data_IF_275345239736
#
_entry.id   IF_275345239736
#
_cell.length_a   1.000
_cell.length_b   1.000
_cell.length_c   1.000
_cell.angle_alpha   90.00
_cell.angle_beta   90.00
_cell.angle_gamma   90.00
#
_symmetry.space_group_name_H-M   'P 1'
#
loop_
_entity.id
_entity.type
_entity.pdbx_description
1 polymer ?
#
# COMPACT_ATOMS: atom_id res chain seq x y z
N UNK A 1 1.28 -1.79 -23.63
CA UNK A 1 1.15 -2.43 -22.61
C UNK A 1 1.32 -2.32 -21.20
N UNK A 2 0.85 -1.34 -20.48
CA UNK A 2 1.44 -0.54 -19.02
C UNK A 2 1.51 -1.63 -17.66
N UNK A 3 2.15 -1.83 -16.96
CA UNK A 3 2.09 -2.53 -15.81
C UNK A 3 2.08 -1.20 -14.80
N UNK A 4 1.63 -1.09 -13.99
CA UNK A 4 1.34 -0.56 -12.33
C UNK A 4 2.04 -1.10 -11.45
N UNK A 5 3.24 -0.97 -10.92
CA UNK A 5 3.66 -1.17 -9.19
C UNK A 5 3.40 -0.45 -8.48
N UNK A 6 2.80 -1.01 -6.75
CA UNK A 6 2.78 -0.42 -6.19
C UNK A 6 2.89 -1.07 -4.97
N UNK A 7 3.90 -0.17 -3.63
CA UNK A 7 4.22 -0.61 -3.16
C UNK A 7 2.96 -0.50 -1.77
N UNK A 8 3.04 -1.44 -0.87
CA UNK A 8 1.63 -1.52 0.09
C UNK A 8 2.32 -0.27 1.25
N UNK A 9 0.77 -0.07 2.04
CA UNK A 9 0.89 1.28 2.78
C UNK A 9 1.78 0.95 4.03
N UNK A 10 2.12 2.19 4.46
CA UNK A 10 2.99 1.79 5.88
C UNK A 10 2.63 0.82 7.05
N UNK A 11 3.39 0.12 7.43
CA UNK A 11 3.09 -0.67 8.65
C UNK A 11 3.70 0.01 9.22
N UNK A 12 3.45 -1.14 10.93
CA UNK A 12 3.77 -1.01 12.05
C UNK A 12 5.71 -0.96 12.30
N UNK A 13 5.83 -1.75 11.20
CA UNK A 13 7.54 -2.35 11.25
C UNK A 13 8.51 -1.46 10.36
N UNK A 14 7.33 -0.58 9.72
CA UNK A 14 8.05 0.50 8.92
C UNK A 14 8.39 1.30 9.54
N UNK A 15 6.96 1.66 10.68
CA UNK A 15 7.47 3.03 11.82
C UNK A 15 8.81 2.11 12.62
N UNK A 16 8.69 0.95 13.33
CA UNK A 16 9.03 0.68 14.39
C UNK A 16 10.88 0.13 13.28
N UNK A 17 11.37 0.65 12.04
CA UNK A 17 12.50 0.68 11.03
C UNK A 17 12.93 -1.06 11.81
N UNK A 18 12.55 -1.91 11.35
CA UNK A 18 12.13 -3.29 11.19
C UNK A 18 12.59 -3.95 10.09
N UNK A 19 13.85 -5.23 9.61
CA UNK A 19 13.39 -5.96 8.52
C UNK A 19 12.51 -6.93 8.94
N UNK A 20 11.23 -6.50 7.63
CA UNK A 20 9.82 -7.54 7.69
C UNK A 20 10.26 -9.00 6.65
N UNK A 21 10.27 -9.80 6.80
CA UNK A 21 10.11 -10.98 5.92
C UNK A 21 8.48 -11.82 5.94
N UNK A 22 8.89 -13.00 5.45
CA UNK A 22 7.66 -13.87 5.31
C UNK A 22 6.33 -13.87 6.08
N UNK A 23 6.95 -14.10 7.77
CA UNK A 23 6.20 -14.21 9.11
C UNK A 23 5.79 -13.00 9.92
N UNK A 24 6.39 -11.75 9.59
CA UNK A 24 6.01 -10.69 10.58
C UNK A 24 6.27 -9.35 10.03
N UNK A 25 5.21 -9.19 9.06
CA UNK A 25 4.36 -8.50 8.13
C UNK A 25 3.68 -7.86 9.38
N UNK A 26 3.81 -6.85 9.94
CA UNK A 26 2.88 -6.29 11.04
C UNK A 26 1.81 -5.30 10.39
N UNK A 27 0.73 -5.16 10.63
CA UNK A 27 -0.13 -4.98 10.59
C UNK A 27 -0.26 -3.24 9.69
N UNK A 28 -1.31 -2.74 8.44
CA UNK A 28 -1.00 -0.93 8.33
C UNK A 28 -1.31 -0.55 9.44
N UNK A 29 -0.79 0.52 9.68
CA UNK A 29 -1.21 1.30 10.42
C UNK A 29 -2.10 2.32 9.73
N UNK A 30 -2.91 3.05 10.64
CA UNK A 30 -3.70 3.98 10.48
C UNK A 30 -3.74 4.96 9.38
N UNK A 31 -2.11 5.57 9.08
CA UNK A 31 -1.49 5.82 7.92
C UNK A 31 -1.21 5.25 7.13
N UNK A 32 -0.81 4.24 6.81
CA UNK A 32 -0.99 3.21 5.71
C UNK A 32 -2.72 2.66 4.62
N UNK A 33 -3.23 2.90 5.82
CA UNK A 33 -4.90 2.60 5.55
C UNK A 33 -5.23 3.85 4.31
N UNK A 34 -4.68 4.95 4.96
CA UNK A 34 -5.39 6.27 4.40
C UNK A 34 -4.31 6.30 3.03
N UNK A 35 -2.80 5.88 2.94
CA UNK A 35 -2.29 5.69 2.08
C UNK A 35 -2.74 4.95 0.94
N UNK A 36 -3.23 3.24 1.18
CA UNK A 36 -4.00 2.38 -0.01
C UNK A 36 -5.38 3.35 0.00
N UNK A 37 -6.12 3.41 0.56
CA UNK A 37 -7.18 4.41 -0.46
C UNK A 37 -6.94 5.85 -1.03
N UNK A 38 -6.18 6.33 -0.60
CA UNK A 38 -5.76 7.17 -1.74
C UNK A 38 -4.99 6.74 -2.93
N UNK A 39 -4.01 5.97 -3.10
CA UNK A 39 -3.98 5.20 -3.98
C UNK A 39 -4.77 4.70 -4.78
N UNK A 40 -5.67 3.98 -4.55
CA UNK A 40 -6.87 3.45 -4.91
C UNK A 40 -7.84 4.64 -5.96
N UNK A 41 -7.89 5.74 -5.20
CA UNK A 41 -8.48 6.53 -6.02
C UNK A 41 -7.94 7.25 -7.04
N UNK A 42 -6.27 7.39 -7.07
CA UNK A 42 -5.34 7.87 -7.99
C UNK A 42 -5.69 6.99 -9.23
N UNK A 43 -5.61 5.70 -8.54
CA UNK A 43 -5.67 4.57 -10.06
C UNK A 43 -7.12 4.57 -10.65
N UNK A 44 -8.09 4.82 -10.17
CA UNK A 44 -9.59 4.74 -10.68
C UNK A 44 -9.42 6.21 -11.49
N UNK A 45 -8.84 7.45 -10.97
CA UNK A 45 -8.34 8.84 -11.81
C UNK A 45 -7.85 8.28 -13.02
N UNK A 46 -6.83 7.32 -13.62
CA UNK A 46 -6.24 6.55 -14.62
C UNK A 46 -6.69 5.86 -15.14
N UNK A 47 -8.28 5.58 -14.73
CA UNK A 47 -8.95 4.70 -15.27
C UNK A 47 -8.90 2.89 -15.07
N UNK A 48 -7.61 2.70 -14.16
CA UNK A 48 -7.57 1.68 -13.95
C UNK A 48 -8.46 0.87 -12.72
N UNK A 49 -8.95 -0.41 -13.09
CA UNK A 49 -10.09 -1.40 -11.79
C UNK A 49 -11.62 -0.80 -11.92
N UNK A 50 -11.61 -0.40 -12.76
CA UNK A 50 -13.13 -0.10 -13.36
C UNK A 50 -13.54 -1.38 -14.27
N UNK A 51 -14.10 -2.23 -13.73
CA UNK A 51 -14.73 -3.59 -14.12
C UNK A 51 -16.62 -2.98 -13.60
#
# INVERSE_FOLDING_TARGET
>A
MTIYLIRHGQSVVNVEHRLTCRDLSGELTTLGYNQAYRAGVWLRDKGIGQM
#
